data_IF_182639295966
#
_entry.id   IF_182639295966
#
_cell.length_a   1.000
_cell.length_b   1.000
_cell.length_c   1.000
_cell.angle_alpha   90.00
_cell.angle_beta   90.00
_cell.angle_gamma   90.00
#
_symmetry.space_group_name_H-M   'P 1'
#
loop_
_entity.id
_entity.type
_entity.pdbx_description
1 polymer ?
#
# COMPACT_ATOMS: atom_id res chain seq x y z
N UNK A 1 -49.10 13.46 -60.29
CA UNK A 1 -49.29 12.42 -59.51
C UNK A 1 -48.43 12.27 -58.24
N UNK A 2 -48.40 12.96 -57.23
CA UNK A 2 -48.92 11.87 -56.03
C UNK A 2 -48.29 10.56 -55.66
N UNK A 3 -47.01 10.41 -54.90
CA UNK A 3 -47.02 9.54 -53.66
C UNK A 3 -45.83 10.06 -52.92
N UNK A 4 -46.61 10.23 -51.49
CA UNK A 4 -45.29 10.55 -50.51
C UNK A 4 -44.99 9.53 -49.96
N UNK A 5 -43.84 9.30 -49.37
CA UNK A 5 -42.96 8.50 -48.14
C UNK A 5 -42.73 8.31 -47.06
N UNK A 6 -43.46 8.50 -46.36
CA UNK A 6 -43.11 8.93 -44.77
C UNK A 6 -42.25 7.57 -44.23
N UNK A 7 -41.14 7.98 -43.99
CA UNK A 7 -40.15 6.36 -43.31
C UNK A 7 -40.36 7.12 -41.64
N UNK A 8 -41.18 6.08 -41.34
CA UNK A 8 -41.20 6.09 -39.77
C UNK A 8 -39.79 6.09 -39.03
N UNK A 9 -39.17 6.28 -38.93
CA UNK A 9 -37.89 5.92 -37.94
C UNK A 9 -38.59 5.42 -36.23
N UNK A 10 -39.13 3.55 -36.37
CA UNK A 10 -38.92 3.11 -35.02
C UNK A 10 -38.05 3.65 -34.39
N UNK A 11 -37.71 4.13 -33.30
CA UNK A 11 -36.52 4.35 -32.07
C UNK A 11 -36.61 3.31 -31.40
N UNK A 12 -36.30 2.10 -30.88
CA UNK A 12 -36.37 0.63 -30.25
C UNK A 12 -35.65 1.81 -28.71
N UNK A 13 -36.38 1.74 -27.92
CA UNK A 13 -35.43 2.24 -26.19
C UNK A 13 -35.61 0.71 -25.98
N UNK A 14 -34.20 0.23 -26.02
CA UNK A 14 -33.57 -0.58 -25.16
C UNK A 14 -33.83 -0.35 -23.88
N UNK A 15 -34.37 -1.46 -22.94
CA UNK A 15 -34.40 -1.21 -21.67
C UNK A 15 -33.40 -1.33 -21.37
N UNK A 16 -32.46 -0.41 -20.11
CA UNK A 16 -31.52 -0.48 -19.40
C UNK A 16 -31.72 -1.61 -18.46
N UNK A 17 -31.43 -2.72 -18.95
CA UNK A 17 -31.08 -4.06 -17.78
C UNK A 17 -30.26 -3.20 -16.83
N UNK A 18 -30.32 -2.85 -15.64
CA UNK A 18 -29.48 -2.39 -14.97
C UNK A 18 -28.59 -4.09 -14.23
N UNK A 19 -27.58 -3.86 -14.25
CA UNK A 19 -26.97 -4.96 -14.25
C UNK A 19 -26.92 -5.32 -12.18
N UNK A 20 -27.17 -6.32 -11.92
CA UNK A 20 -27.50 -6.60 -10.81
C UNK A 20 -25.63 -6.12 -10.37
N UNK A 21 -25.63 -5.46 -9.66
CA UNK A 21 -24.40 -5.27 -8.64
C UNK A 21 -24.02 -6.58 -7.83
N UNK A 22 -22.82 -7.23 -8.79
CA UNK A 22 -22.38 -8.06 -8.44
C UNK A 22 -21.82 -7.99 -6.52
N UNK A 23 -22.56 -8.96 -6.13
CA UNK A 23 -22.33 -8.69 -4.53
C UNK A 23 -20.68 -9.25 -4.29
N UNK A 24 -19.73 -8.61 -4.00
CA UNK A 24 -18.88 -8.73 -3.54
C UNK A 24 -18.88 -10.00 -2.52
N UNK A 25 -18.50 -11.15 -2.93
CA UNK A 25 -18.51 -11.86 -1.92
C UNK A 25 -17.72 -11.98 -0.59
N UNK A 26 -18.03 -11.86 0.93
CA UNK A 26 -17.29 -11.39 2.11
C UNK A 26 -16.04 -12.30 1.85
N UNK A 27 -14.76 -11.31 1.93
CA UNK A 27 -13.91 -12.14 2.50
C UNK A 27 -13.33 -12.21 3.57
N UNK A 28 -12.64 -13.06 4.29
CA UNK A 28 -12.04 -12.82 5.27
C UNK A 28 -10.38 -12.84 5.30
N UNK A 29 -10.13 -11.83 6.18
CA UNK A 29 -8.75 -11.53 6.23
C UNK A 29 -7.61 -12.12 7.81
N UNK A 30 -7.20 -13.80 7.61
CA UNK A 30 -6.87 -13.64 8.89
C UNK A 30 -5.33 -13.60 8.47
N UNK A 31 -4.54 -12.63 9.71
CA UNK A 31 -3.53 -11.64 9.08
C UNK A 31 -2.71 -12.44 10.92
N UNK A 32 -1.31 -12.76 10.14
CA UNK A 32 -0.41 -13.10 11.25
C UNK A 32 0.77 -11.74 11.14
N UNK A 33 1.11 -10.96 12.47
CA UNK A 33 2.60 -10.08 12.39
C UNK A 33 3.24 -10.78 13.14
N UNK A 34 4.47 -10.24 12.70
CA UNK A 34 6.15 -10.59 13.55
C UNK A 34 6.47 -9.19 13.46
N UNK A 35 6.90 -8.46 14.77
CA UNK A 35 8.00 -7.28 14.86
C UNK A 35 9.34 -8.07 15.31
N UNK A 36 10.06 -7.39 14.81
CA UNK A 36 11.84 -7.46 15.18
C UNK A 36 11.87 -5.84 15.88
N UNK A 37 13.18 -6.17 16.90
CA UNK A 37 13.95 -5.36 17.62
C UNK A 37 14.25 -4.22 16.85
N UNK A 38 14.33 -4.02 15.59
CA UNK A 38 14.62 -2.77 14.79
C UNK A 38 13.55 -1.80 14.27
N UNK A 39 12.25 -2.50 14.31
CA UNK A 39 11.48 -1.92 14.32
C UNK A 39 10.79 -2.42 12.55
N UNK A 40 11.38 -3.41 12.09
CA UNK A 40 10.61 -4.00 11.28
C UNK A 40 9.53 -4.98 11.57
N UNK A 41 9.16 -5.21 10.62
CA UNK A 41 7.78 -5.75 10.70
C UNK A 41 7.09 -6.62 9.54
N UNK A 42 6.64 -8.10 9.78
CA UNK A 42 6.55 -8.89 9.11
C UNK A 42 5.13 -8.74 8.82
N UNK A 43 4.03 -9.07 7.70
CA UNK A 43 2.70 -9.42 7.82
C UNK A 43 2.28 -10.71 7.01
N UNK A 44 1.80 -11.78 7.49
CA UNK A 44 1.31 -12.55 5.99
C UNK A 44 -0.40 -12.48 6.78
N UNK A 45 -1.00 -12.54 5.53
CA UNK A 45 -2.74 -12.59 5.27
C UNK A 45 -3.07 -13.68 4.34
N UNK A 46 -4.09 -14.40 4.80
CA UNK A 46 -4.46 -15.71 4.07
C UNK A 46 -6.29 -14.95 4.00
N UNK A 47 -6.30 -15.26 2.65
CA UNK A 47 -7.84 -14.91 2.52
C UNK A 47 -8.67 -16.10 2.32
N UNK A 48 -9.89 -15.75 2.73
CA UNK A 48 -11.07 -16.83 2.70
C UNK A 48 -12.09 -16.71 2.39
N UNK A 49 -12.75 -17.20 1.70
CA UNK A 49 -14.38 -16.78 0.91
C UNK A 49 -15.40 -17.09 2.65
N UNK A 50 -16.83 -16.78 2.14
CA UNK A 50 -17.61 -16.90 3.13
C UNK A 50 -17.67 -17.91 3.72
N UNK A 51 -17.60 -19.14 3.01
CA UNK A 51 -17.66 -20.61 2.87
C UNK A 51 -16.34 -21.12 4.30
N UNK A 52 -15.24 -20.42 4.13
CA UNK A 52 -14.14 -21.08 4.56
C UNK A 52 -13.56 -21.49 3.61
N UNK A 53 -13.11 -21.46 2.15
CA UNK A 53 -12.28 -22.00 1.66
C UNK A 53 -11.43 -20.92 1.44
N UNK A 54 -10.09 -21.47 1.15
CA UNK A 54 -8.96 -20.61 1.40
C UNK A 54 -8.92 -19.83 -0.43
N UNK A 55 -9.09 -18.91 -0.28
CA UNK A 55 -8.75 -18.10 -1.49
C UNK A 55 -7.51 -17.38 -2.18
N UNK A 56 -6.35 -17.49 -1.43
CA UNK A 56 -5.11 -16.90 -1.35
C UNK A 56 -4.55 -16.10 -0.24
N UNK A 57 -3.27 -15.87 -0.51
CA UNK A 57 -1.88 -15.35 0.39
C UNK A 57 -1.55 -14.23 -0.29
N UNK A 58 -1.10 -13.26 0.69
CA UNK A 58 -0.28 -12.27 0.69
C UNK A 58 0.82 -11.57 1.89
N UNK A 59 2.12 -11.78 1.60
CA UNK A 59 2.42 -11.37 2.63
C UNK A 59 3.49 -9.49 2.71
N UNK A 60 3.70 -8.42 3.22
CA UNK A 60 4.13 -7.18 3.64
C UNK A 60 5.26 -7.22 4.17
N UNK A 61 6.21 -6.76 3.96
CA UNK A 61 7.56 -6.54 4.80
C UNK A 61 7.85 -4.81 4.91
N UNK A 62 8.11 -4.25 6.02
CA UNK A 62 8.23 -2.97 6.30
C UNK A 62 9.86 -3.38 7.29
N UNK A 63 10.81 -2.86 6.45
CA UNK A 63 12.10 -2.90 6.77
C UNK A 63 12.18 -2.35 7.35
N UNK A 64 13.45 -2.35 8.27
CA UNK A 64 13.96 -1.66 9.65
C UNK A 64 14.12 0.14 8.87
N UNK A 65 14.05 0.97 9.58
CA UNK A 65 14.17 2.54 9.39
C UNK A 65 14.89 3.35 10.04
N UNK A 66 15.97 3.85 9.22
CA UNK A 66 16.55 4.49 9.58
C UNK A 66 16.38 6.01 9.42
N UNK A 67 15.88 6.79 10.59
CA UNK A 67 15.91 8.57 10.36
C UNK A 67 16.65 9.61 9.94
N UNK A 68 16.83 9.56 8.35
CA UNK A 68 18.48 10.80 8.10
C UNK A 68 18.02 12.22 8.74
N UNK A 69 19.31 13.00 9.50
CA UNK A 69 19.00 14.04 9.94
C UNK A 69 17.74 14.99 8.80
N UNK A 70 17.51 15.70 9.08
CA UNK A 70 16.42 16.59 8.30
C UNK A 70 15.70 18.00 8.92
N UNK A 71 14.82 18.67 8.20
CA UNK A 71 14.30 19.82 8.80
C UNK A 71 13.12 19.26 10.21
N UNK A 72 13.06 20.50 11.03
CA UNK A 72 12.07 20.21 12.14
C UNK A 72 11.04 19.91 11.99
N UNK A 73 10.42 18.73 12.60
CA UNK A 73 9.04 17.79 12.48
C UNK A 73 8.75 17.75 11.07
N UNK A 74 9.65 16.43 10.59
CA UNK A 74 9.38 15.80 8.56
C UNK A 74 8.38 15.16 8.84
N UNK A 75 7.82 15.06 7.88
CA UNK A 75 6.94 14.23 7.10
C UNK A 75 7.45 12.49 8.22
N UNK A 76 6.39 11.60 7.87
CA UNK A 76 7.14 10.24 8.50
C UNK A 76 7.20 9.96 6.94
N UNK A 77 8.46 8.44 6.97
CA UNK A 77 8.36 8.12 5.52
C UNK A 77 8.11 6.79 6.05
N UNK A 78 7.28 5.77 6.09
CA UNK A 78 6.99 4.22 5.63
C UNK A 78 7.43 3.94 4.05
N UNK A 79 7.85 2.52 4.26
CA UNK A 79 8.16 1.63 2.72
C UNK A 79 7.95 0.54 3.24
N UNK A 80 6.92 -0.13 2.26
CA UNK A 80 6.77 -1.39 2.64
C UNK A 80 6.88 -2.36 1.19
N UNK A 81 7.25 -3.66 1.02
CA UNK A 81 7.43 -4.65 0.19
C UNK A 81 6.81 -5.34 0.03
N UNK A 82 5.90 -5.83 -0.90
CA UNK A 82 5.03 -6.70 -1.22
C UNK A 82 5.29 -8.14 -1.84
N UNK A 83 4.53 -9.43 -1.38
CA UNK A 83 4.97 -10.27 -1.75
C UNK A 83 3.43 -11.31 -2.33
N UNK A 84 3.69 -11.16 -3.90
CA UNK A 84 2.97 -12.04 -4.01
C UNK A 84 2.50 -13.36 -4.44
N UNK A 85 1.48 -14.59 -3.45
CA UNK A 85 1.83 -16.07 -3.29
C UNK A 85 2.90 -16.22 -2.91
N UNK A 86 3.05 -15.87 -1.54
CA UNK A 86 4.12 -16.33 -0.73
C UNK A 86 3.99 -17.63 -0.11
N UNK A 87 4.93 -18.58 0.65
CA UNK A 87 4.78 -20.21 1.05
C UNK A 87 5.02 -20.52 1.99
N UNK A 88 4.90 -21.39 2.72
CA UNK A 88 5.24 -22.28 4.02
C UNK A 88 6.79 -22.03 3.90
N UNK A 89 7.43 -21.83 2.94
CA UNK A 89 9.17 -22.23 2.85
C UNK A 89 9.24 -20.30 2.79
N UNK A 90 8.51 -19.62 2.89
CA UNK A 90 9.39 -18.33 2.30
C UNK A 90 8.54 -17.29 2.17
N UNK A 91 8.85 -15.83 1.82
CA UNK A 91 8.06 -15.04 1.43
C UNK A 91 8.00 -14.92 -0.27
N UNK A 92 9.18 -15.30 -0.85
CA UNK A 92 9.47 -15.64 -2.32
C UNK A 92 10.03 -14.00 -3.29
N UNK A 93 10.01 -14.20 -4.31
CA UNK A 93 10.17 -12.83 -5.24
C UNK A 93 9.02 -11.73 -4.88
N UNK A 94 9.51 -10.46 -4.58
CA UNK A 94 8.43 -9.21 -4.89
C UNK A 94 7.66 -8.99 -5.38
N UNK A 95 7.04 -8.68 -5.40
CA UNK A 95 5.84 -8.73 -6.67
C UNK A 95 5.54 -6.80 -6.82
N UNK A 96 5.87 -5.78 -5.82
CA UNK A 96 6.09 -5.03 -5.48
C UNK A 96 6.52 -3.98 -4.09
N UNK A 97 6.84 -2.48 -4.67
CA UNK A 97 6.81 -1.71 -3.00
C UNK A 97 5.74 -0.85 -3.29
N UNK A 98 5.31 -0.03 -2.06
CA UNK A 98 5.02 0.97 -1.64
C UNK A 98 5.85 1.83 -0.66
N UNK A 99 6.03 3.27 -1.32
CA UNK A 99 6.26 4.75 -0.03
C UNK A 99 5.49 5.04 0.01
N UNK A 100 5.26 5.57 1.16
CA UNK A 100 4.32 6.57 1.97
C UNK A 100 4.71 7.44 2.42
N UNK A 101 4.17 8.55 2.39
CA UNK A 101 4.83 9.99 2.94
C UNK A 101 3.25 10.37 4.05
N UNK A 102 3.62 10.57 5.30
CA UNK A 102 2.71 10.91 5.71
C UNK A 102 3.00 11.99 7.04
N UNK A 103 1.99 13.39 6.98
CA UNK A 103 2.19 14.31 7.48
C UNK A 103 1.14 14.61 8.51
N UNK A 104 1.48 14.98 9.45
CA UNK A 104 0.79 15.48 10.74
C UNK A 104 0.76 16.85 11.15
N UNK A 105 -0.11 17.17 11.72
CA UNK A 105 -0.59 18.85 12.76
C UNK A 105 0.11 18.43 13.50
N UNK A 106 0.86 19.00 14.20
CA UNK A 106 0.99 19.18 15.72
C UNK A 106 -0.04 19.21 16.97
N UNK A 107 -0.03 18.85 18.07
CA UNK A 107 -0.83 18.19 18.70
C UNK A 107 -1.36 20.15 18.83
N UNK A 108 -2.68 20.51 19.63
CA UNK A 108 -3.39 21.39 19.78
C UNK A 108 -3.31 22.92 18.23
N UNK A 109 -2.83 21.95 17.07
CA UNK A 109 -3.11 23.04 15.80
C UNK A 109 -4.58 22.72 15.26
N UNK A 110 -5.02 23.44 14.25
CA UNK A 110 -6.46 23.90 14.09
C UNK A 110 -6.19 23.70 12.74
N UNK A 111 -4.91 23.52 12.30
CA UNK A 111 -4.43 24.42 10.53
C UNK A 111 -4.52 22.94 9.66
N UNK A 112 -5.65 21.89 9.61
CA UNK A 112 -5.00 20.75 8.38
C UNK A 112 -4.97 21.13 7.15
N UNK A 113 -5.28 22.05 6.38
CA UNK A 113 -4.93 22.81 5.15
C UNK A 113 -3.83 23.03 5.31
N UNK A 114 -3.01 23.04 6.04
CA UNK A 114 -1.40 23.74 6.04
C UNK A 114 -0.69 21.87 6.14
N UNK A 115 -1.24 21.01 6.70
CA UNK A 115 -0.80 19.63 6.46
C UNK A 115 -0.87 19.15 5.32
N UNK A 116 -2.16 19.71 4.39
CA UNK A 116 -2.40 19.39 2.84
C UNK A 116 -1.20 19.40 2.30
N UNK A 117 -1.39 21.00 2.51
CA UNK A 117 -0.06 21.89 1.05
C UNK A 117 1.16 21.38 1.76
N UNK A 118 1.63 20.64 2.75
CA UNK A 118 2.52 20.26 2.84
C UNK A 118 3.51 19.14 1.55
N UNK A 119 2.44 17.85 1.32
CA UNK A 119 2.12 17.21 0.84
C UNK A 119 2.23 17.26 -0.87
N UNK A 120 1.61 18.66 -1.15
CA UNK A 120 0.98 18.92 -2.04
C UNK A 120 2.14 19.22 -3.46
N UNK A 121 2.16 18.05 -4.18
CA UNK A 121 3.53 18.34 -5.50
C UNK A 121 4.12 17.34 -5.00
N UNK A 122 4.60 16.93 -3.72
CA UNK A 122 5.45 16.24 -3.02
C UNK A 122 6.51 14.95 -4.00
N UNK A 123 7.32 14.70 -4.18
CA UNK A 123 7.67 13.93 -5.23
C UNK A 123 9.14 13.36 -3.88
N UNK A 124 9.58 11.75 -4.49
CA UNK A 124 10.45 11.54 -3.23
C UNK A 124 11.65 10.90 -4.41
N UNK A 125 12.67 11.82 -4.17
CA UNK A 125 14.32 10.75 -4.54
C UNK A 125 14.27 9.40 -4.14
N UNK A 126 14.87 8.40 -4.95
CA UNK A 126 14.96 7.01 -4.27
C UNK A 126 16.09 6.77 -5.13
N UNK A 127 16.69 5.86 -4.19
CA UNK A 127 17.95 5.23 -4.51
C UNK A 127 18.20 3.72 -3.69
N UNK A 128 18.42 2.76 -4.76
CA UNK A 128 19.00 1.36 -4.48
C UNK A 128 20.19 1.46 -4.50
N UNK A 129 20.78 0.33 -3.17
CA UNK A 129 22.54 0.73 -2.95
C UNK A 129 23.71 1.81 -3.51
N UNK A 130 22.71 2.82 -3.08
CA UNK A 130 23.58 4.05 -3.70
C UNK A 130 23.61 4.20 -5.01
N UNK A 131 23.22 3.80 -5.99
CA UNK A 131 22.59 3.84 -7.23
C UNK A 131 22.27 5.44 -7.68
N UNK A 132 22.08 5.75 -9.04
CA UNK A 132 21.53 6.69 -9.78
C UNK A 132 20.34 7.05 -9.05
N UNK A 133 20.10 8.29 -8.43
CA UNK A 133 18.59 8.27 -8.30
C UNK A 133 17.33 8.76 -9.39
N UNK A 134 15.95 7.83 -8.54
CA UNK A 134 15.07 7.70 -9.69
C UNK A 134 14.34 8.93 -8.84
N UNK A 135 13.61 9.97 -9.76
CA UNK A 135 12.08 10.43 -9.28
C UNK A 135 10.87 9.41 -9.04
N UNK A 136 10.54 9.56 -7.86
CA UNK A 136 8.76 9.00 -7.76
C UNK A 136 8.12 10.16 -7.56
N UNK A 137 6.64 10.78 -8.13
CA UNK A 137 5.68 11.65 -7.76
C UNK A 137 4.96 10.69 -6.58
N UNK A 138 4.35 11.07 -5.95
CA UNK A 138 3.66 11.39 -4.80
C UNK A 138 2.37 11.56 -5.07
N UNK A 139 1.59 10.44 -4.81
CA UNK A 139 0.07 10.35 -5.41
C UNK A 139 -0.84 11.07 -4.06
N UNK A 140 -2.03 11.02 -4.47
CA UNK A 140 -3.19 11.08 -3.48
C UNK A 140 -3.90 9.75 -3.65
N UNK A 141 -3.62 8.90 -2.65
CA UNK A 141 -4.52 7.53 -3.13
C UNK A 141 -6.04 7.75 -2.35
N UNK A 142 -7.37 7.93 -3.49
CA UNK A 142 -8.22 7.52 -3.01
C UNK A 142 -8.42 6.77 -2.27
N UNK A 143 -7.97 5.52 -2.00
CA UNK A 143 -8.83 4.43 -1.13
C UNK A 143 -8.40 4.99 0.23
N UNK A 144 -7.79 5.67 0.80
CA UNK A 144 -7.06 5.97 1.58
C UNK A 144 -7.20 7.58 1.98
N UNK A 145 -8.59 7.70 2.66
CA UNK A 145 -9.12 9.22 3.11
C UNK A 145 -8.13 10.06 4.51
N UNK A 146 -7.66 11.04 3.71
CA UNK A 146 -7.06 11.85 4.79
C UNK A 146 -7.85 11.97 5.44
N UNK A 147 -7.46 11.79 6.93
CA UNK A 147 -8.23 12.05 8.36
C UNK A 147 -8.03 13.76 8.85
N UNK A 148 -8.82 14.19 9.67
CA UNK A 148 -8.43 15.40 9.63
C UNK A 148 -7.16 15.57 10.52
N UNK A 149 -6.53 16.19 10.29
CA UNK A 149 -5.29 16.91 10.41
C UNK A 149 -4.18 15.49 10.22
N UNK A 150 -4.16 15.15 9.24
CA UNK A 150 -3.47 14.34 8.51
C UNK A 150 -3.50 14.77 7.13
N UNK A 151 -2.54 14.49 6.53
CA UNK A 151 -2.14 14.36 4.62
C UNK A 151 -1.35 13.17 4.68
N UNK A 152 -1.26 12.24 3.37
CA UNK A 152 -0.68 11.13 2.91
C UNK A 152 -0.50 11.12 1.95
N UNK A 153 0.49 10.69 0.71
CA UNK A 153 0.88 10.36 0.06
C UNK A 153 1.33 9.21 0.11
N UNK A 154 1.32 8.50 -1.48
CA UNK A 154 2.26 7.33 -1.95
C UNK A 154 2.52 7.56 -3.14
N UNK A 155 3.45 6.46 -3.19
CA UNK A 155 3.93 5.71 -4.70
C UNK A 155 3.98 4.61 -4.75
N UNK A 156 3.59 4.02 -5.68
CA UNK A 156 3.55 2.45 -5.72
C UNK A 156 5.18 2.57 -6.35
N UNK A 157 5.86 1.63 -6.39
CA UNK A 157 7.47 1.27 -7.27
C UNK A 157 7.07 -0.26 -7.77
N UNK A 158 8.28 0.15 -8.90
CA UNK A 158 8.31 -1.49 -9.69
C UNK A 158 8.80 -3.03 -8.51
N UNK A 159 8.94 -3.93 -8.34
CA UNK A 159 9.78 -4.59 -7.05
C UNK A 159 11.28 -4.15 -7.73
N UNK A 160 11.57 -4.08 -6.42
CA UNK A 160 13.06 -3.81 -6.32
C UNK A 160 13.98 -4.88 -6.81
N UNK A 161 15.43 -4.96 -7.32
CA UNK A 161 15.85 -6.08 -7.38
C UNK A 161 16.23 -6.68 -6.08
N UNK A 162 16.28 -8.18 -6.37
CA UNK A 162 16.75 -8.96 -5.27
C UNK A 162 17.69 -8.50 -4.50
N UNK A 163 18.84 -7.96 -5.24
CA UNK A 163 20.66 -7.36 -4.86
C UNK A 163 20.23 -6.41 -3.92
N UNK A 164 19.21 -6.14 -4.05
CA UNK A 164 18.98 -4.32 -3.30
C UNK A 164 19.26 -4.56 -1.34
N UNK A 165 19.71 -4.06 -1.23
CA UNK A 165 20.36 -4.14 0.00
C UNK A 165 20.44 -2.85 1.02
N UNK A 166 20.31 -1.79 0.50
CA UNK A 166 20.05 -0.51 0.96
C UNK A 166 18.55 -0.04 0.27
N UNK A 167 18.13 1.11 0.65
CA UNK A 167 17.43 1.85 -0.19
C UNK A 167 17.19 3.36 0.59
N UNK A 168 17.53 4.42 -0.23
CA UNK A 168 17.87 5.65 0.25
C UNK A 168 16.92 6.38 -0.08
N UNK A 169 15.87 6.66 0.88
CA UNK A 169 14.37 8.10 -0.11
C UNK A 169 15.05 9.17 0.80
N UNK A 170 14.80 10.70 -0.37
CA UNK A 170 14.54 11.93 0.25
C UNK A 170 13.12 12.35 -0.38
N UNK A 171 12.23 12.95 0.76
CA UNK A 171 11.11 13.50 0.04
C UNK A 171 11.23 15.25 -0.08
N UNK A 172 10.47 15.66 -0.72
CA UNK A 172 10.88 17.12 -1.41
C UNK A 172 9.16 17.43 -1.78
N UNK A 173 9.77 18.80 -1.35
CA UNK A 173 8.07 19.84 -1.53
C UNK A 173 8.30 19.87 -3.27
N UNK A 174 6.79 20.34 -3.79
CA UNK A 174 6.80 21.16 -4.84
C UNK A 174 7.74 21.56 -5.46
N UNK A 175 8.46 22.61 -4.75
CA UNK A 175 9.73 23.29 -4.80
C UNK A 175 11.49 22.87 -4.52
N UNK A 176 11.37 21.21 -4.59
CA UNK A 176 12.88 21.07 -4.26
C UNK A 176 13.10 21.07 -3.31
N UNK A 177 12.49 21.53 -2.28
CA UNK A 177 12.79 21.70 -0.69
C UNK A 177 12.95 20.27 0.14
N UNK A 178 13.52 20.09 0.79
CA UNK A 178 13.87 18.89 1.58
C UNK A 178 13.10 18.63 2.34
N UNK A 179 11.70 17.71 2.70
CA UNK A 179 10.67 17.57 3.98
C UNK A 179 11.25 16.43 4.96
N UNK A 180 11.95 15.10 4.47
CA UNK A 180 12.12 14.43 5.57
C UNK A 180 13.52 13.32 4.54
N UNK A 181 13.96 12.77 5.01
CA UNK A 181 14.79 11.83 4.45
C UNK A 181 14.95 10.44 5.38
N UNK A 182 15.19 9.07 4.50
CA UNK A 182 15.32 7.85 5.57
C UNK A 182 16.04 7.24 5.00
N UNK A 183 16.51 6.28 5.64
CA UNK A 183 16.98 4.48 4.30
C UNK A 183 16.54 3.52 5.24
N UNK A 184 15.87 2.74 4.68
CA UNK A 184 15.64 1.16 4.90
C UNK A 184 16.31 0.14 4.69
N UNK A 185 16.76 -0.59 5.67
CA UNK A 185 17.94 -1.70 5.51
C UNK A 185 17.17 -2.81 4.71
N UNK A 186 17.52 -3.29 3.87
CA UNK A 186 17.06 -4.39 3.18
C UNK A 186 18.29 -5.90 3.32
N UNK A 187 19.17 -5.72 4.02
CA UNK A 187 20.52 -6.25 4.09
C UNK A 187 20.76 -8.05 4.77
N UNK A 188 19.60 -8.27 5.71
CA UNK A 188 19.26 -9.17 6.50
C UNK A 188 18.03 -10.03 5.99
N UNK A 189 18.26 -10.97 4.45
CA UNK A 189 17.11 -11.38 4.32
C UNK A 189 16.43 -12.83 5.58
N UNK A 190 17.48 -13.40 6.42
CA UNK A 190 17.84 -14.20 7.09
C UNK A 190 16.31 -14.00 8.37
N UNK A 191 16.76 -12.34 8.51
CA UNK A 191 16.14 -12.07 9.90
C UNK A 191 14.70 -11.97 9.21
N UNK A 192 14.60 -11.41 8.26
CA UNK A 192 13.23 -11.29 7.34
C UNK A 192 12.27 -12.62 7.34
N UNK A 193 13.19 -13.75 6.57
CA UNK A 193 12.36 -14.72 6.56
C UNK A 193 12.27 -15.62 8.22
N UNK A 194 13.01 -15.64 9.01
CA UNK A 194 12.79 -15.45 10.20
C UNK A 194 11.47 -15.21 11.17
N UNK A 195 11.18 -13.53 10.79
CA UNK A 195 10.10 -12.90 10.93
C UNK A 195 8.43 -13.60 10.50
N UNK A 196 9.29 -13.73 9.22
CA UNK A 196 8.00 -14.10 8.28
C UNK A 196 7.54 -15.94 8.74
N UNK A 197 8.27 -16.46 9.43
CA UNK A 197 8.43 -17.67 9.12
C UNK A 197 7.28 -18.07 10.49
N UNK A 198 7.24 -17.03 11.37
CA UNK A 198 6.32 -16.60 13.06
C UNK A 198 5.05 -15.90 12.10
N UNK A 199 5.17 -15.24 11.57
CA UNK A 199 4.15 -14.28 10.95
C UNK A 199 3.12 -15.74 10.19
N UNK A 200 3.89 -16.27 9.44
CA UNK A 200 2.75 -17.31 8.76
C UNK A 200 1.95 -18.40 9.43
N UNK A 201 2.88 -18.88 10.58
CA UNK A 201 2.68 -19.87 11.73
C UNK A 201 1.43 -18.92 12.68
N UNK A 202 1.57 -17.77 12.47
CA UNK A 202 0.03 -17.34 13.35
C UNK A 202 -1.02 -17.14 12.70
N UNK A 203 -0.99 -16.37 11.02
CA UNK A 203 -2.01 -16.30 10.18
C UNK A 203 -2.38 -17.74 9.82
N UNK A 204 -1.61 -19.17 9.88
CA UNK A 204 -2.40 -20.51 10.04
C UNK A 204 -3.47 -20.75 10.94
N UNK A 205 -2.62 -20.20 12.27
CA UNK A 205 -3.63 -20.57 13.64
C UNK A 205 -4.50 -19.45 13.49
N UNK A 206 -4.91 -18.50 13.20
CA UNK A 206 -5.83 -17.63 13.25
C UNK A 206 -6.45 -17.98 11.77
N UNK A 207 -6.05 -18.54 11.01
CA UNK A 207 -7.24 -19.03 9.47
C UNK A 207 -7.54 -20.59 10.05
N UNK A 208 -7.49 -21.16 11.13
CA UNK A 208 -8.26 -22.45 11.24
C UNK A 208 -9.32 -22.06 11.77
N UNK A 209 -9.82 -20.77 11.84
CA UNK A 209 -11.13 -20.67 11.97
C UNK A 209 -11.76 -19.13 11.43
N UNK A 210 -11.66 -19.26 10.11
CA UNK A 210 -11.64 -17.67 9.40
C UNK A 210 -13.03 -17.16 9.46
N UNK A 211 -14.39 -17.68 10.25
CA UNK A 211 -15.06 -16.87 10.63
C UNK A 211 -14.98 -15.41 11.69
N UNK A 212 -13.70 -15.99 12.62
CA UNK A 212 -13.59 -15.19 13.58
C UNK A 212 -12.79 -14.27 13.29
N UNK A 213 -12.01 -13.82 11.95
CA UNK A 213 -10.89 -13.07 11.65
C UNK A 213 -12.09 -11.32 10.84
N UNK A 214 -11.03 -10.48 10.62
CA UNK A 214 -11.83 -9.46 9.88
C UNK A 214 -12.57 -9.64 8.94
N UNK A 215 -13.74 -9.39 8.58
CA UNK A 215 -14.28 -9.15 7.07
C UNK A 215 -13.78 -8.43 6.10
N UNK A 216 -12.65 -8.32 5.02
CA UNK A 216 -12.42 -7.36 3.94
C UNK A 216 -13.19 -6.24 3.78
N UNK A 217 -13.19 -5.00 4.35
CA UNK A 217 -14.11 -4.03 4.22
C UNK A 217 -14.32 -4.22 2.72
N UNK A 218 -15.80 -3.54 2.52
CA UNK A 218 -16.41 -3.36 1.18
C UNK A 218 -15.61 -1.42 0.37
#
# INVERSE_FOLDING_TARGET
MRTAACLALALLAQPAMAQPALAVPVQYHCAGTAEGANGERVEVIHYFAAGGQHEGQSANWDPPRRVEPGPDNPPDLSFTLFFGQPTAQGPGTGSGASLTAMAFAPPGSRNAGAVQRRLDGAWAEFSANGGAPGRLPLERDARIADLPMTAMRMAALEPLPEAARDLAVRLHDRRGKLLAAARFDLSDPARRDALYREAWARAEREGADPAKCPAAEE
#
